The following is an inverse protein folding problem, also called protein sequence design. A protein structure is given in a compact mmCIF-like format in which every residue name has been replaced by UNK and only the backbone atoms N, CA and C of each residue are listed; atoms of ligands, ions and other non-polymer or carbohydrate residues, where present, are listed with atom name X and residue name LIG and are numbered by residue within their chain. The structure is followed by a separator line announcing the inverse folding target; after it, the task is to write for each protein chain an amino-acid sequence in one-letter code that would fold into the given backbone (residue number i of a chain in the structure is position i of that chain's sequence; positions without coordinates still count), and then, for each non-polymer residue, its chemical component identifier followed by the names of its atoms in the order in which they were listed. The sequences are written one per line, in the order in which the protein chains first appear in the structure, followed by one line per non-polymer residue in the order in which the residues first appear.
data_IF_495346628504
#
_entry.id   IF_495346628504
#
_cell.length_a   1.000
_cell.length_b   1.000
_cell.length_c   1.000
_cell.angle_alpha   90.00
_cell.angle_beta   90.00
_cell.angle_gamma   90.00
#
_symmetry.space_group_name_H-M   'P 1'
#
loop_
_entity.id
_entity.type
_entity.pdbx_description
1 polymer ?
#
# COMPACT_ATOMS: atom_id res chain seq x y z
N UNK A 1 -37.02 36.02 -50.03
CA UNK A 1 -37.64 34.54 -50.01
C UNK A 1 -36.08 33.64 -49.97
N UNK A 2 -35.82 33.21 -48.89
CA UNK A 2 -34.98 32.06 -48.60
C UNK A 2 -34.74 30.86 -48.77
N UNK A 3 -33.73 30.68 -50.04
CA UNK A 3 -33.54 28.78 -50.47
C UNK A 3 -33.50 28.65 -49.66
N UNK A 4 -34.00 26.93 -48.60
CA UNK A 4 -33.78 26.80 -48.42
C UNK A 4 -33.16 25.15 -48.99
N UNK A 5 -31.47 25.31 -48.73
CA UNK A 5 -30.63 24.54 -49.19
C UNK A 5 -30.20 23.26 -48.81
N UNK A 6 -31.03 21.81 -49.09
CA UNK A 6 -31.33 20.91 -48.67
C UNK A 6 -29.86 20.39 -48.36
N UNK A 7 -29.55 19.40 -47.07
CA UNK A 7 -27.93 18.63 -46.74
C UNK A 7 -27.83 17.93 -47.56
N UNK A 8 -26.82 18.17 -48.42
CA UNK A 8 -26.05 16.60 -48.88
C UNK A 8 -25.60 15.77 -48.25
N UNK A 9 -25.68 14.26 -48.89
CA UNK A 9 -25.52 13.20 -48.43
C UNK A 9 -24.48 13.40 -47.70
N UNK A 10 -23.18 13.82 -48.55
CA UNK A 10 -22.16 13.58 -47.71
C UNK A 10 -21.65 14.92 -47.15
N UNK A 11 -22.28 15.90 -46.55
CA UNK A 11 -22.62 16.89 -45.30
C UNK A 11 -22.83 15.74 -44.18
N UNK A 12 -24.41 15.06 -44.50
CA UNK A 12 -24.79 13.97 -43.56
C UNK A 12 -23.88 12.94 -42.88
N UNK A 13 -22.97 12.48 -43.84
CA UNK A 13 -21.64 11.51 -43.60
C UNK A 13 -20.69 11.90 -42.79
N UNK A 14 -20.16 13.34 -43.07
CA UNK A 14 -19.15 14.08 -42.30
C UNK A 14 -19.54 14.72 -40.97
N UNK A 15 -20.66 15.33 -40.74
CA UNK A 15 -21.36 15.05 -39.47
C UNK A 15 -21.60 14.04 -38.56
N UNK A 16 -22.14 12.84 -38.83
CA UNK A 16 -22.03 11.16 -38.63
C UNK A 16 -20.69 10.95 -38.43
N UNK A 17 -19.65 11.24 -38.52
CA UNK A 17 -18.62 10.35 -38.96
C UNK A 17 -17.71 11.35 -37.62
N UNK A 18 -18.12 12.56 -37.41
CA UNK A 18 -17.18 13.62 -36.64
C UNK A 18 -17.83 13.50 -35.29
N UNK A 19 -19.21 13.00 -35.44
CA UNK A 19 -19.91 12.62 -33.80
C UNK A 19 -19.45 11.47 -33.25
N UNK A 20 -18.96 10.49 -34.29
CA UNK A 20 -19.11 9.51 -33.59
C UNK A 20 -17.47 9.40 -33.11
N UNK A 21 -16.67 9.53 -34.10
CA UNK A 21 -14.91 10.48 -33.46
C UNK A 21 -15.54 10.95 -31.84
N UNK A 22 -16.06 11.79 -31.73
CA UNK A 22 -15.78 12.74 -30.28
C UNK A 22 -16.52 11.68 -29.25
N UNK A 23 -17.65 10.70 -29.46
CA UNK A 23 -18.00 10.18 -28.72
C UNK A 23 -17.28 8.89 -28.37
N UNK A 24 -16.09 8.07 -29.00
CA UNK A 24 -15.39 7.43 -28.92
C UNK A 24 -14.12 8.14 -28.18
N UNK A 25 -14.14 9.23 -28.97
CA UNK A 25 -13.00 9.86 -27.99
C UNK A 25 -12.89 10.05 -26.28
N UNK A 26 -14.51 10.74 -26.31
CA UNK A 26 -14.71 11.30 -24.91
C UNK A 26 -15.01 9.83 -23.73
N UNK A 27 -15.40 8.64 -24.38
CA UNK A 27 -15.66 7.24 -23.69
C UNK A 27 -14.18 6.86 -23.93
N UNK A 28 -13.31 6.72 -24.20
CA UNK A 28 -12.02 6.96 -23.46
C UNK A 28 -11.06 6.88 -22.90
N UNK A 29 -11.25 8.69 -22.50
CA UNK A 29 -10.90 9.07 -21.73
C UNK A 29 -11.71 9.25 -20.33
N UNK A 30 -12.94 9.11 -20.38
CA UNK A 30 -13.95 8.23 -19.50
C UNK A 30 -13.58 6.77 -18.45
N UNK A 31 -13.56 5.84 -19.58
CA UNK A 31 -13.14 4.65 -19.11
C UNK A 31 -11.05 4.80 -18.09
N UNK A 32 -10.58 5.69 -19.09
CA UNK A 32 -9.39 5.56 -18.61
C UNK A 32 -8.96 6.15 -17.27
N UNK A 33 -10.29 7.45 -17.43
CA UNK A 33 -10.47 7.55 -15.84
C UNK A 33 -10.65 7.33 -14.58
N UNK A 34 -11.92 6.10 -15.14
CA UNK A 34 -12.13 4.91 -14.23
C UNK A 34 -11.15 4.18 -14.01
N UNK A 35 -10.21 3.38 -14.99
CA UNK A 35 -8.66 2.66 -14.34
C UNK A 35 -7.95 3.24 -13.36
N UNK A 36 -7.81 4.83 -13.45
CA UNK A 36 -6.75 5.25 -13.12
C UNK A 36 -6.99 5.18 -11.65
N UNK A 37 -8.55 5.50 -11.72
CA UNK A 37 -9.39 5.72 -9.98
C UNK A 37 -9.47 4.91 -9.06
N UNK A 38 -9.52 3.43 -9.43
CA UNK A 38 -9.44 2.37 -9.03
C UNK A 38 -7.82 2.11 -8.72
N UNK A 39 -6.98 2.23 -9.59
CA UNK A 39 -5.16 1.95 -9.13
C UNK A 39 -5.10 2.97 -8.08
N UNK A 40 -5.66 4.08 -8.12
CA UNK A 40 -4.91 5.17 -7.14
C UNK A 40 -5.92 4.82 -5.24
N UNK A 41 -7.20 3.90 -5.33
CA UNK A 41 -7.77 4.26 -4.23
C UNK A 41 -6.72 2.80 -3.73
N UNK A 42 -6.36 1.54 -4.38
CA UNK A 42 -6.01 0.70 -4.05
C UNK A 42 -4.29 1.40 -3.22
N UNK A 43 -3.31 1.80 -4.06
CA UNK A 43 -2.68 2.51 -3.70
C UNK A 43 -2.75 3.28 -2.08
N UNK A 44 -3.66 4.06 -1.96
CA UNK A 44 -3.81 4.91 -1.54
C UNK A 44 -4.18 4.32 0.43
N UNK A 45 -4.70 2.90 0.32
CA UNK A 45 -5.09 2.17 1.94
C UNK A 45 -4.27 2.22 1.65
N UNK A 46 -3.16 1.04 0.67
CA UNK A 46 -1.91 0.51 1.57
C UNK A 46 -0.74 1.53 2.09
N UNK A 47 -0.70 3.09 1.36
CA UNK A 47 0.10 3.87 1.72
C UNK A 47 -0.61 4.58 3.43
N UNK A 48 -2.29 4.49 3.85
CA UNK A 48 -2.53 4.81 4.79
C UNK A 48 -2.30 3.35 5.62
N UNK A 49 -2.58 2.95 5.65
CA UNK A 49 -1.75 1.12 5.96
C UNK A 49 -0.18 1.35 6.27
N UNK A 50 0.65 1.46 5.29
CA UNK A 50 1.87 1.62 5.89
C UNK A 50 2.55 2.99 7.05
N UNK A 51 2.04 3.95 6.71
CA UNK A 51 1.79 5.46 7.45
C UNK A 51 1.71 5.37 8.95
N UNK A 52 0.58 4.19 9.39
CA UNK A 52 0.11 4.25 10.71
C UNK A 52 0.60 3.34 11.69
N UNK A 53 1.49 1.97 10.24
CA UNK A 53 1.70 0.53 11.32
C UNK A 53 3.26 1.52 11.53
N UNK A 54 3.81 2.05 10.52
CA UNK A 54 5.30 2.91 10.72
C UNK A 54 5.42 3.68 11.71
N UNK A 55 4.05 5.19 12.04
CA UNK A 55 4.45 5.44 13.57
C UNK A 55 3.95 5.36 14.69
N UNK A 56 2.94 3.86 14.65
CA UNK A 56 2.84 3.37 15.93
C UNK A 56 3.78 2.53 16.21
N UNK A 57 4.06 1.43 15.45
CA UNK A 57 5.70 1.15 16.05
C UNK A 57 6.80 1.63 16.20
N UNK A 58 6.71 2.68 15.40
CA UNK A 58 8.29 3.90 15.81
C UNK A 58 7.94 4.36 16.73
N UNK A 59 6.45 5.08 17.38
CA UNK A 59 6.32 5.71 18.81
C UNK A 59 6.65 4.32 20.25
N UNK A 60 5.89 3.37 19.38
CA UNK A 60 6.02 2.17 20.87
C UNK A 60 7.73 2.37 20.70
N UNK A 61 8.65 1.70 20.01
CA UNK A 61 9.92 1.43 20.26
C UNK A 61 10.45 2.26 20.79
N UNK A 62 9.93 3.48 20.18
CA UNK A 62 10.86 4.68 21.25
C UNK A 62 11.33 5.00 22.69
N UNK A 63 9.45 4.56 23.07
CA UNK A 63 8.97 4.64 24.36
C UNK A 63 9.56 3.35 25.11
N UNK A 64 8.86 2.42 24.78
CA UNK A 64 9.57 1.17 25.00
C UNK A 64 10.65 0.27 24.32
N UNK A 65 11.78 -1.11 24.79
CA UNK A 65 12.62 -1.59 24.16
C UNK A 65 11.74 -2.53 23.29
N UNK A 66 12.24 -3.02 21.92
CA UNK A 66 11.27 -4.06 21.15
C UNK A 66 11.22 -5.48 22.14
N UNK A 67 11.99 -5.23 22.88
CA UNK A 67 11.99 -6.85 23.98
C UNK A 67 11.48 -6.23 25.21
N UNK A 68 10.56 -6.79 25.60
CA UNK A 68 10.09 -6.14 26.84
C UNK A 68 10.37 -7.42 28.20
N UNK A 69 11.04 -7.87 28.56
CA UNK A 69 11.70 -8.47 29.87
C UNK A 69 11.80 -9.77 28.98
N UNK A 70 12.84 -10.08 28.48
CA UNK A 70 13.41 -11.29 27.64
C UNK A 70 12.45 -12.14 27.40
N UNK A 71 11.92 -12.48 26.29
CA UNK A 71 11.37 -13.17 25.27
C UNK A 71 10.54 -12.39 24.23
N UNK A 72 9.38 -11.76 24.90
CA UNK A 72 8.26 -11.17 23.69
C UNK A 72 8.50 -9.78 22.91
N UNK A 73 8.54 -10.15 21.82
CA UNK A 73 8.28 -9.09 21.58
C UNK A 73 6.88 -8.61 21.01
N UNK A 74 6.93 -7.29 21.24
CA UNK A 74 6.19 -6.34 21.00
C UNK A 74 5.17 -6.41 19.74
N UNK A 75 5.99 -6.62 18.99
CA UNK A 75 5.00 -6.97 17.21
C UNK A 75 5.14 -7.65 16.86
N UNK A 76 4.50 -8.70 16.02
CA UNK A 76 5.10 -9.77 15.11
C UNK A 76 4.27 -9.56 13.43
N UNK A 77 4.87 -9.68 12.78
CA UNK A 77 4.66 -9.55 11.45
C UNK A 77 4.28 -11.07 10.91
N UNK A 78 2.84 -11.73 10.75
CA UNK A 78 2.24 -13.13 9.80
C UNK A 78 2.11 -13.08 8.88
N UNK A 79 2.61 -13.17 7.71
CA UNK A 79 2.18 -14.09 6.70
C UNK A 79 1.61 -15.03 6.15
N UNK A 80 0.51 -14.89 5.71
CA UNK A 80 -0.22 -16.60 5.41
C UNK A 80 -0.88 -16.39 3.83
N UNK A 81 -0.47 -17.56 3.07
CA UNK A 81 -0.82 -17.89 2.04
C UNK A 81 -2.65 -18.02 1.26
N UNK A 82 -3.25 -17.18 1.13
CA UNK A 82 -4.49 -17.12 0.48
C UNK A 82 -4.65 -16.97 -1.28
N UNK A 83 -3.84 -18.40 -2.14
CA UNK A 83 -3.89 -18.86 -3.42
C UNK A 83 -4.86 -17.82 -4.14
N UNK A 84 -4.74 -16.92 -5.03
CA UNK A 84 -2.91 -16.81 -5.37
C UNK A 84 -1.96 -15.46 -4.59
N UNK A 85 -2.61 -15.10 -3.22
CA UNK A 85 -2.48 -14.10 -3.09
C UNK A 85 -1.56 -14.18 -1.25
N UNK A 86 -0.67 -13.36 -1.13
CA UNK A 86 -0.08 -13.05 0.21
C UNK A 86 -0.94 -12.45 1.31
N UNK A 87 -1.18 -12.72 2.47
CA UNK A 87 -1.82 -11.74 3.65
C UNK A 87 -0.86 -11.78 4.27
N UNK A 88 -0.49 -10.37 4.50
CA UNK A 88 0.66 -10.52 5.57
C UNK A 88 -0.34 -9.46 7.21
N UNK A 89 -0.40 -9.58 7.93
CA UNK A 89 -0.29 -9.21 9.58
C UNK A 89 -0.14 -8.71 10.46
N UNK A 90 0.57 -7.09 10.61
CA UNK A 90 1.17 -7.14 11.61
C UNK A 90 0.63 -7.10 12.97
N UNK A 91 0.51 -7.97 14.13
CA UNK A 91 0.26 -7.89 15.33
C UNK A 91 0.64 -7.35 16.33
N UNK A 92 -0.06 -6.55 17.32
CA UNK A 92 0.58 -6.25 18.30
C UNK A 92 0.30 -7.63 19.54
N UNK A 93 1.83 -7.79 20.28
CA UNK A 93 1.62 -9.19 21.17
C UNK A 93 1.02 -8.15 22.23
N UNK A 94 0.90 -7.11 22.86
CA UNK A 94 0.47 -6.87 24.17
C UNK A 94 -0.74 -6.93 24.03
N UNK A 95 -1.62 -5.98 23.05
CA UNK A 95 -2.96 -6.30 23.11
C UNK A 95 -3.91 -7.20 22.20
N UNK A 96 -2.92 -8.40 21.77
CA UNK A 96 -3.42 -9.37 21.17
C UNK A 96 -4.18 -9.17 19.82
N UNK A 97 -3.73 -7.57 19.33
CA UNK A 97 -4.97 -7.14 18.15
C UNK A 97 -3.68 -6.78 16.45
N UNK A 98 -4.75 -7.34 15.70
CA UNK A 98 -3.96 -6.92 14.63
C UNK A 98 -4.08 -5.17 14.00
N UNK A 99 -2.76 -4.69 14.07
CA UNK A 99 -2.33 -3.33 13.86
C UNK A 99 -3.05 -2.95 12.40
N UNK A 100 -2.40 -4.20 11.45
CA UNK A 100 -2.89 -3.96 9.76
C UNK A 100 -2.62 -4.96 9.08
N UNK A 101 -3.40 -4.94 8.22
CA UNK A 101 -3.34 -6.68 7.05
C UNK A 101 -3.36 -6.01 5.58
N UNK A 102 -2.46 -6.17 5.39
CA UNK A 102 -2.38 -5.86 4.09
C UNK A 102 -1.97 -7.20 2.78
N UNK A 103 -2.43 -7.30 1.40
CA UNK A 103 -2.11 -8.18 0.79
C UNK A 103 -1.02 -7.49 -0.66
N UNK A 104 -0.08 -8.81 -0.27
CA UNK A 104 1.21 -8.84 -1.35
C UNK A 104 0.49 -10.09 -3.02
N UNK A 105 0.85 -9.51 -4.09
CA UNK A 105 1.14 -9.99 -4.68
C UNK A 105 1.90 -10.58 -5.00
N UNK A 106 2.31 -11.86 -5.54
CA UNK A 106 3.27 -12.46 -5.67
C UNK A 106 3.85 -13.73 -5.14
N UNK A 107 4.50 -15.08 -6.03
CA UNK A 107 3.83 -16.12 -5.69
C UNK A 107 5.64 -16.55 -5.26
N UNK A 108 5.84 -16.87 -4.31
CA UNK A 108 7.22 -17.41 -3.73
C UNK A 108 6.40 -17.13 -2.02
N UNK A 109 7.79 -18.15 -1.37
CA UNK A 109 7.68 -18.48 0.15
C UNK A 109 7.01 -17.50 0.88
N UNK A 110 5.13 -17.39 1.17
CA UNK A 110 4.49 -16.79 1.79
C UNK A 110 4.91 -16.95 3.18
N UNK A 111 4.49 -17.84 3.65
CA UNK A 111 5.02 -17.96 5.41
C UNK A 111 6.06 -17.92 5.71
N UNK A 112 5.47 -16.68 6.29
CA UNK A 112 6.87 -15.53 6.83
C UNK A 112 6.12 -15.36 8.33
N UNK A 113 6.36 -15.98 10.05
CA UNK A 113 6.32 -15.46 10.91
C UNK A 113 7.85 -14.60 11.43
N UNK A 114 7.68 -13.15 11.63
CA UNK A 114 9.03 -12.75 12.38
C UNK A 114 8.44 -11.79 13.14
N UNK A 115 9.02 -11.90 14.22
CA UNK A 115 9.43 -10.64 15.49
C UNK A 115 9.36 -9.32 14.54
N UNK A 116 8.95 -8.15 15.28
CA UNK A 116 9.82 -7.16 14.43
C UNK A 116 10.06 -6.16 15.93
N UNK A 117 11.43 -5.11 15.36
CA UNK A 117 12.06 -4.48 16.62
C UNK A 117 13.26 -5.07 17.02
N UNK A 118 13.45 -6.40 16.67
CA UNK A 118 14.43 -6.81 17.40
C UNK A 118 16.07 -5.58 17.12
N UNK A 119 16.93 -5.51 18.46
CA UNK A 119 17.82 -4.65 18.44
C UNK A 119 18.55 -5.26 17.63
N UNK A 120 19.38 -4.63 16.86
CA UNK A 120 20.66 -4.58 15.83
C UNK A 120 21.60 -5.32 16.14
N UNK A 121 22.18 -6.67 15.83
CA UNK A 121 23.57 -7.35 16.88
C UNK A 121 24.86 -6.21 17.23
N UNK A 122 24.87 -5.70 15.98
CA UNK A 122 25.72 -4.59 16.02
C UNK A 122 26.18 -3.53 16.90
N UNK A 123 25.03 -2.61 17.18
CA UNK A 123 24.13 -1.76 17.65
C UNK A 123 22.81 -1.84 18.47
N UNK A 124 23.02 -1.96 20.16
CA UNK A 124 21.73 -1.95 21.15
C UNK A 124 21.11 -0.82 21.16
N UNK A 125 21.70 0.87 20.80
CA UNK A 125 20.63 1.97 20.76
C UNK A 125 20.35 1.76 19.04
N UNK A 126 19.67 0.68 18.42
CA UNK A 126 18.93 1.07 16.64
C UNK A 126 18.27 -0.61 17.05
N UNK A 127 16.68 -0.40 16.55
CA UNK A 127 16.20 -1.15 16.21
C UNK A 127 16.08 -1.57 14.78
N UNK A 128 15.58 -2.34 14.11
CA UNK A 128 15.43 -2.47 12.77
C UNK A 128 13.93 -3.08 12.37
N UNK A 129 13.26 -2.55 11.88
CA UNK A 129 11.56 -2.89 11.04
C UNK A 129 11.28 -3.67 10.18
N UNK A 130 11.27 -4.59 9.70
CA UNK A 130 11.13 -5.09 8.40
C UNK A 130 9.51 -4.98 7.92
N UNK A 131 9.06 -4.82 6.54
CA UNK A 131 8.07 -4.68 6.62
C UNK A 131 7.77 -5.06 4.78
N UNK A 132 7.52 -5.92 4.56
CA UNK A 132 6.99 -6.05 3.00
C UNK A 132 6.20 -5.27 2.48
N UNK A 133 5.87 -3.80 2.51
CA UNK A 133 4.81 -3.08 2.54
C UNK A 133 5.36 -1.94 0.80
N UNK A 134 6.50 -2.06 0.48
CA UNK A 134 7.01 -1.70 -0.69
C UNK A 134 6.55 -1.93 -1.85
N UNK A 135 6.82 -1.24 -3.33
CA UNK A 135 6.33 -1.78 -4.06
C UNK A 135 6.38 -2.59 -4.87
N UNK A 136 5.67 -3.48 -5.13
CA UNK A 136 5.62 -5.34 -5.94
C UNK A 136 5.53 -6.01 -4.34
N UNK A 137 5.48 -5.40 -2.99
CA UNK A 137 5.93 -6.42 -1.77
C UNK A 137 7.11 -6.64 -1.34
N UNK A 138 7.98 -5.52 -1.88
CA UNK A 138 9.11 -5.16 -1.39
C UNK A 138 9.72 -5.34 -0.12
N UNK A 139 10.54 -5.31 0.74
CA UNK A 139 10.72 -5.20 1.94
C UNK A 139 11.15 -3.54 2.51
N UNK A 140 10.65 -3.15 2.77
CA UNK A 140 10.80 -1.83 3.51
C UNK A 140 11.57 -1.57 5.19
N UNK A 141 12.46 -1.07 5.38
CA UNK A 141 13.12 -1.31 6.48
C UNK A 141 13.50 -0.01 7.25
N UNK A 142 12.87 0.11 8.44
CA UNK A 142 12.95 1.04 10.02
C UNK A 142 13.76 1.14 10.52
N UNK A 143 14.30 2.35 10.98
CA UNK A 143 15.71 2.09 11.85
C UNK A 143 14.92 3.47 13.25
N UNK A 144 14.83 2.36 13.54
CA UNK A 144 14.65 3.34 15.07
C UNK A 144 15.22 3.11 16.05
N UNK A 145 15.59 4.45 16.49
CA UNK A 145 16.97 4.70 17.90
C UNK A 145 15.34 4.92 19.13
N UNK A 146 16.14 4.30 20.09
CA UNK A 146 16.00 4.34 21.65
C UNK A 146 15.89 5.95 21.67
N UNK A 147 14.94 6.61 22.72
CA UNK A 147 15.24 7.85 23.22
C UNK A 147 16.14 7.55 24.77
N UNK A 148 16.48 6.43 25.55
CA UNK A 148 16.42 6.79 26.49
C UNK A 148 17.94 6.56 26.32
N UNK A 149 18.89 5.70 25.25
CA UNK A 149 20.01 5.49 24.54
C UNK A 149 20.77 6.90 24.42
N UNK A 150 20.11 7.92 24.56
CA UNK A 150 20.81 9.53 23.28
C UNK A 150 20.91 10.58 24.93
N UNK A 151 19.86 10.20 26.22
CA UNK A 151 20.50 11.12 27.08
C UNK A 151 21.46 10.54 27.98
N UNK A 152 22.13 9.58 27.76
CA UNK A 152 23.89 9.40 28.29
C UNK A 152 24.62 10.28 28.00
#
# INVERSE_FOLDING_TARGET
MDVQRGFTLTELLVAMVISSVVILGAGQLCLSTFHVFRQIDTLGRQQEALIYTAATIADTLRSHHAIENDEEALFRLQCDTVEPLCRCTVQDMQAAEPLVTFVKLGGGQCERTQSLGIAEPSNSVMSVVTLPLGPEGRDIYFHITHRNSILN
#
